data_IF_320503554336
#
_entry.id   IF_320503554336
#
_cell.length_a   1.000
_cell.length_b   1.000
_cell.length_c   1.000
_cell.angle_alpha   90.00
_cell.angle_beta   90.00
_cell.angle_gamma   90.00
#
_symmetry.space_group_name_H-M   'P 1'
#
loop_
_entity.id
_entity.type
_entity.pdbx_description
1 polymer ?
#
# COMPACT_ATOMS: atom_id res chain seq x y z
N UNK A 1 19.67 -12.42 -12.17
CA UNK A 1 19.17 -10.72 -12.35
C UNK A 1 17.40 -10.92 -12.32
N UNK A 2 16.95 -10.70 -10.74
CA UNK A 2 15.88 -9.23 -10.51
C UNK A 2 14.31 -9.94 -11.40
N UNK A 3 13.36 -10.63 -10.83
CA UNK A 3 12.29 -10.63 -11.04
C UNK A 3 11.05 -10.77 -9.85
N UNK A 4 11.65 -10.78 -8.92
CA UNK A 4 10.52 -11.28 -7.55
C UNK A 4 10.34 -9.89 -6.87
N UNK A 5 10.59 -8.74 -6.84
CA UNK A 5 9.91 -7.77 -6.15
C UNK A 5 8.39 -7.25 -6.68
N UNK A 6 8.30 -7.28 -7.61
CA UNK A 6 7.51 -6.84 -8.46
C UNK A 6 5.76 -7.21 -7.87
N UNK A 7 6.38 -8.63 -8.02
CA UNK A 7 4.73 -9.45 -7.53
C UNK A 7 3.96 -9.47 -6.28
N UNK A 8 4.94 -8.91 -5.35
CA UNK A 8 4.43 -8.82 -3.83
C UNK A 8 3.60 -7.60 -3.47
N UNK A 9 3.70 -6.62 -4.66
CA UNK A 9 3.15 -5.02 -4.65
C UNK A 9 1.70 -5.42 -5.27
N UNK A 10 1.35 -6.57 -5.90
CA UNK A 10 -0.09 -6.81 -6.25
C UNK A 10 -0.90 -7.41 -5.65
N UNK A 11 0.19 -8.57 -4.59
CA UNK A 11 -1.14 -9.28 -4.24
C UNK A 11 -1.75 -8.78 -2.62
N UNK A 12 -1.74 -7.42 -2.49
CA UNK A 12 -2.16 -6.43 -1.06
C UNK A 12 -3.12 -6.10 -1.15
N UNK A 13 -3.45 -5.84 -3.21
CA UNK A 13 -4.60 -5.09 -3.52
C UNK A 13 -5.90 -6.08 -4.08
N UNK A 14 -5.77 -7.69 -3.93
CA UNK A 14 -6.73 -7.88 -4.11
C UNK A 14 -7.85 -8.46 -2.40
N UNK A 15 -6.86 -8.04 -1.18
CA UNK A 15 -7.63 -8.46 -0.20
C UNK A 15 -9.57 -7.47 -0.09
N UNK A 16 -9.30 -6.43 -0.72
CA UNK A 16 -10.37 -5.32 -0.87
C UNK A 16 -11.61 -5.25 -2.17
N UNK A 17 -11.68 -6.36 -2.41
CA UNK A 17 -12.53 -6.44 -3.53
C UNK A 17 -13.67 -7.46 -3.16
N UNK A 18 -14.46 -7.17 -3.76
CA UNK A 18 -16.13 -7.96 -3.61
C UNK A 18 -15.51 -9.19 -4.65
N UNK A 19 -15.97 -10.20 -4.11
CA UNK A 19 -15.90 -11.21 -5.13
C UNK A 19 -15.80 -11.51 -6.57
N UNK A 20 -16.80 -10.82 -7.41
CA UNK A 20 -17.31 -10.65 -8.68
C UNK A 20 -15.65 -10.07 -9.60
N UNK A 21 -15.34 -8.83 -8.65
CA UNK A 21 -14.12 -7.71 -9.29
C UNK A 21 -12.69 -8.34 -9.41
N UNK A 22 -12.89 -9.13 -8.44
CA UNK A 22 -11.89 -10.25 -7.90
C UNK A 22 -10.54 -10.90 -9.36
N UNK A 23 -12.06 -11.63 -10.24
CA UNK A 23 -11.71 -12.34 -11.18
C UNK A 23 -11.25 -11.59 -12.65
N UNK A 24 -12.02 -10.63 -12.63
CA UNK A 24 -11.93 -9.36 -13.53
C UNK A 24 -10.66 -9.35 -13.33
N UNK A 25 -10.00 -8.36 -11.95
CA UNK A 25 -8.77 -7.46 -12.34
C UNK A 25 -7.89 -8.44 -12.30
N UNK A 26 -8.16 -9.94 -12.01
CA UNK A 26 -6.82 -10.43 -12.27
C UNK A 26 -6.34 -11.15 -13.49
N UNK A 27 -7.40 -10.93 -14.32
CA UNK A 27 -7.31 -11.39 -15.85
C UNK A 27 -6.71 -10.44 -16.48
N UNK A 28 -7.09 -8.99 -16.35
CA UNK A 28 -6.51 -7.73 -16.53
C UNK A 28 -4.77 -7.57 -16.33
N UNK A 29 -4.43 -8.17 -14.89
CA UNK A 29 -2.95 -8.33 -14.58
C UNK A 29 -2.62 -9.03 -14.99
N UNK A 30 -2.65 -10.63 -15.06
CA UNK A 30 -1.91 -11.32 -15.93
C UNK A 30 -2.08 -11.24 -17.43
N UNK A 31 -2.93 -10.32 -17.99
CA UNK A 31 -2.96 -10.44 -19.31
C UNK A 31 -2.18 -8.96 -19.79
N UNK A 32 -1.95 -7.75 -18.75
CA UNK A 32 -1.23 -6.71 -18.70
C UNK A 32 -2.23 -5.85 -19.72
N UNK A 33 -2.90 -6.16 -20.17
CA UNK A 33 -3.87 -5.88 -21.15
C UNK A 33 -5.62 -5.67 -20.88
N UNK A 34 -5.99 -4.28 -21.51
CA UNK A 34 -7.41 -4.11 -20.66
C UNK A 34 -8.58 -4.56 -22.02
N UNK A 35 -9.44 -5.46 -21.62
CA UNK A 35 -10.48 -5.95 -22.70
C UNK A 35 -11.00 -5.49 -23.27
N UNK A 36 -11.15 -5.36 -24.53
CA UNK A 36 -12.18 -4.75 -25.09
C UNK A 36 -13.47 -5.65 -25.73
N UNK A 37 -14.63 -5.43 -25.58
CA UNK A 37 -15.09 -3.70 -24.96
C UNK A 37 -14.70 -3.93 -23.35
N UNK A 38 -14.79 -2.40 -22.53
CA UNK A 38 -14.94 -2.76 -21.49
C UNK A 38 -15.62 -2.85 -21.02
N UNK A 39 -16.16 -3.79 -19.58
CA UNK A 39 -17.20 -3.93 -18.93
C UNK A 39 -17.29 -3.18 -17.97
N UNK A 40 -18.82 -2.48 -17.57
CA UNK A 40 -19.09 -1.23 -16.80
C UNK A 40 -18.64 -2.25 -14.99
N UNK A 41 -18.72 -3.49 -15.10
CA UNK A 41 -18.24 -4.45 -13.59
C UNK A 41 -16.62 -3.75 -13.11
N UNK A 42 -16.42 -4.23 -14.76
CA UNK A 42 -14.51 -3.94 -14.03
C UNK A 42 -14.40 -2.23 -14.09
N UNK A 43 -14.94 -1.85 -15.09
CA UNK A 43 -14.71 -0.71 -14.82
C UNK A 43 -15.20 0.14 -13.25
N UNK A 44 -15.86 -0.09 -12.64
CA UNK A 44 -16.53 -0.07 -11.56
C UNK A 44 -15.70 -0.44 -10.17
N UNK A 45 -15.22 -1.90 -10.21
CA UNK A 45 -14.30 -2.72 -9.91
C UNK A 45 -12.90 -1.88 -9.56
N UNK A 46 -12.18 -0.91 -10.86
CA UNK A 46 -11.14 -0.23 -11.03
C UNK A 46 -11.49 1.13 -10.05
N UNK A 47 -12.64 1.44 -10.12
CA UNK A 47 -12.82 2.90 -9.69
C UNK A 47 -12.70 2.75 -7.88
N UNK A 48 -12.97 1.10 -7.77
CA UNK A 48 -13.06 0.80 -6.06
C UNK A 48 -11.87 0.79 -5.33
N UNK A 49 -11.14 -0.19 -6.44
CA UNK A 49 -9.75 -0.17 -5.74
C UNK A 49 -8.89 0.68 -5.90
N UNK A 50 -8.93 2.13 -7.15
CA UNK A 50 -8.10 2.45 -7.22
C UNK A 50 -8.57 3.85 -6.32
N UNK A 51 -9.99 4.25 -6.12
CA UNK A 51 -10.24 5.34 -5.33
C UNK A 51 -10.07 5.09 -3.88
N UNK A 52 -9.51 3.93 -3.39
CA UNK A 52 -8.93 3.48 -2.41
C UNK A 52 -7.23 3.82 -1.87
N UNK A 53 -6.78 3.94 -3.41
CA UNK A 53 -5.29 3.84 -3.10
C UNK A 53 -4.39 5.29 -2.60
N UNK A 54 -4.16 5.44 -1.31
CA UNK A 54 -3.85 6.52 -1.12
C UNK A 54 -2.51 5.94 -0.30
N UNK A 55 -1.92 7.04 -1.43
CA UNK A 55 0.16 7.05 -1.38
C UNK A 55 0.15 8.15 -0.44
N UNK A 56 1.21 7.48 0.57
CA UNK A 56 1.97 8.46 1.27
C UNK A 56 3.02 8.34 0.82
N UNK A 57 4.00 9.48 0.78
CA UNK A 57 5.57 9.32 0.54
C UNK A 57 6.09 9.14 1.32
N UNK A 58 7.53 9.00 1.88
CA UNK A 58 8.34 8.69 3.60
C UNK A 58 9.71 8.73 2.96
N UNK A 59 10.45 9.81 3.20
CA UNK A 59 11.91 10.12 2.98
C UNK A 59 12.85 9.17 4.52
N UNK A 60 13.80 9.03 3.36
CA UNK A 60 14.47 8.12 4.79
C UNK A 60 15.12 9.37 5.93
N UNK A 61 15.01 10.64 5.57
CA UNK A 61 15.27 11.62 6.81
C UNK A 61 13.89 11.40 7.76
N UNK A 62 12.81 11.36 7.40
CA UNK A 62 11.63 11.27 8.40
C UNK A 62 11.34 10.06 9.15
N UNK A 63 11.88 9.04 8.74
CA UNK A 63 12.35 7.60 9.26
C UNK A 63 13.18 7.71 10.35
N UNK A 64 14.25 8.26 10.43
CA UNK A 64 15.49 8.94 10.53
C UNK A 64 14.94 9.67 11.98
N UNK A 65 14.05 10.99 11.68
CA UNK A 65 13.43 11.98 12.52
C UNK A 65 12.39 10.82 13.72
N UNK A 66 11.57 10.39 13.13
CA UNK A 66 10.84 9.54 13.38
C UNK A 66 11.22 8.09 14.83
N UNK A 67 12.57 7.46 14.42
CA UNK A 67 13.19 6.58 15.52
C UNK A 67 13.86 7.73 16.32
N UNK A 68 14.43 8.86 16.09
CA UNK A 68 14.65 9.71 17.33
C UNK A 68 13.75 9.90 18.36
N UNK A 69 13.93 9.94 19.46
CA UNK A 69 13.23 10.59 20.62
C UNK A 69 14.37 11.46 21.48
N UNK A 70 13.36 12.27 22.20
CA UNK A 70 13.89 13.39 23.32
C UNK A 70 14.52 12.57 24.25
N UNK A 71 14.47 11.24 24.26
CA UNK A 71 14.67 10.96 25.67
C UNK A 71 15.28 9.95 25.48
N UNK A 72 16.58 10.35 24.35
CA UNK A 72 18.29 9.23 24.29
C UNK A 72 17.96 7.92 24.07
N UNK A 73 18.98 7.32 24.17
CA UNK A 73 18.92 5.81 23.11
C UNK A 73 17.85 4.95 23.33
N UNK A 74 17.60 4.30 22.67
CA UNK A 74 16.11 3.03 23.06
C UNK A 74 17.31 1.76 22.65
N UNK A 75 16.28 0.83 23.41
CA UNK A 75 16.90 -0.36 23.49
C UNK A 75 15.35 -0.91 21.81
N UNK A 76 15.73 -1.88 21.26
CA UNK A 76 14.86 -2.80 20.99
C UNK A 76 13.61 -2.76 21.01
N UNK A 77 13.35 -2.59 21.97
CA UNK A 77 11.28 -3.11 22.15
C UNK A 77 11.00 -1.10 21.87
N UNK A 78 11.49 -0.46 22.54
CA UNK A 78 11.56 1.25 22.18
C UNK A 78 11.16 1.94 20.58
N UNK A 79 12.79 1.00 20.43
CA UNK A 79 12.17 1.69 18.60
C UNK A 79 11.44 1.08 18.18
N UNK A 80 10.81 -0.36 18.28
CA UNK A 80 10.15 -0.82 17.48
C UNK A 80 8.40 0.44 17.85
N UNK A 81 8.28 0.39 19.20
CA UNK A 81 7.43 1.31 19.67
C UNK A 81 7.26 2.74 19.03
N UNK A 82 8.77 3.36 18.47
CA UNK A 82 8.41 4.55 18.20
C UNK A 82 7.84 4.27 16.51
N UNK A 83 8.53 3.48 15.69
CA UNK A 83 8.03 3.19 14.31
C UNK A 83 6.42 3.16 14.17
N UNK A 84 6.14 1.86 15.46
CA UNK A 84 4.97 1.79 15.30
C UNK A 84 4.03 2.88 15.17
N UNK A 85 4.54 3.94 15.79
CA UNK A 85 3.72 5.24 16.29
C UNK A 85 3.82 6.00 15.38
N UNK A 86 4.67 6.09 15.11
CA UNK A 86 4.90 7.07 13.09
C UNK A 86 4.17 6.81 12.00
N UNK A 87 4.00 5.41 11.90
CA UNK A 87 2.90 4.49 10.69
C UNK A 87 1.91 4.96 11.56
N UNK A 88 1.40 4.67 12.47
CA UNK A 88 -0.14 4.55 13.22
C UNK A 88 -0.48 6.64 12.47
N UNK A 89 0.64 7.47 13.07
CA UNK A 89 0.19 8.67 13.03
C UNK A 89 0.05 9.50 11.06
N UNK A 90 1.36 8.59 10.28
CA UNK A 90 0.73 8.45 8.94
C UNK A 90 -0.62 7.86 8.59
N UNK A 91 -1.40 6.70 9.14
CA UNK A 91 -2.24 6.08 8.63
C UNK A 91 -4.17 7.12 9.63
N UNK A 92 -3.31 7.86 10.37
CA UNK A 92 -4.53 8.41 11.40
C UNK A 92 -5.64 9.29 10.23
N UNK A 93 -6.75 8.66 10.48
CA UNK A 93 -7.77 9.43 9.80
C UNK A 93 -8.24 8.38 8.18
N UNK A 94 -7.72 7.94 7.83
CA UNK A 94 -7.62 6.96 6.65
C UNK A 94 -7.72 5.73 7.05
N UNK A 95 -8.41 4.68 6.15
CA UNK A 95 -8.51 3.12 6.28
C UNK A 95 -7.47 2.55 5.93
N UNK A 96 -6.75 2.16 7.03
CA UNK A 96 -5.13 1.15 7.04
C UNK A 96 -5.24 0.27 5.52
N UNK A 97 -6.33 -0.31 5.69
CA UNK A 97 -6.78 -1.65 4.07
C UNK A 97 -6.20 -0.29 2.73
N UNK A 98 -5.97 0.83 2.69
CA UNK A 98 -6.55 1.57 1.51
C UNK A 98 -4.94 2.90 1.61
N UNK A 99 -3.84 2.25 2.82
CA UNK A 99 -2.66 3.09 2.97
C UNK A 99 -1.69 2.52 2.29
N UNK A 100 -1.03 2.96 1.02
CA UNK A 100 0.37 2.40 0.55
C UNK A 100 1.49 3.40 1.23
N UNK A 101 2.69 2.95 2.18
CA UNK A 101 3.62 3.88 2.20
C UNK A 101 4.56 3.48 1.60
N UNK A 102 5.08 4.55 0.81
CA UNK A 102 6.25 4.13 -0.52
C UNK A 102 7.71 4.83 0.10
N UNK A 103 8.79 4.01 0.19
CA UNK A 103 9.58 5.17 0.67
C UNK A 103 11.01 5.50 -0.59
N UNK A 104 10.98 6.91 -0.82
CA UNK A 104 11.74 7.59 -1.45
C UNK A 104 13.31 8.01 -1.26
N UNK A 105 14.01 6.96 -1.87
CA UNK A 105 15.25 7.31 -1.97
C UNK A 105 16.23 8.61 -2.08
#
# INVERSE_FOLDING_TARGET
MQNDKTARGLTNTSQFLMRNGRQAIATVIAALDLPTPLDDNLVKALQDVLSGLVKISVSTQDIRNALRSNDGPANPAGLKRRFNEYIDSLTRGREPAKVRIVMEG
#
